data_IF_870658920342
#
_entry.id   IF_870658920342
#
_cell.length_a   1.000
_cell.length_b   1.000
_cell.length_c   1.000
_cell.angle_alpha   90.00
_cell.angle_beta   90.00
_cell.angle_gamma   90.00
#
_symmetry.space_group_name_H-M   'P 1'
#
loop_
_entity.id
_entity.type
_entity.pdbx_description
1 polymer ?
#
# COMPACT_ATOMS: atom_id res chain seq x y z
N UNK A 1 -8.99 22.04 -13.78
CA UNK A 1 -7.60 22.76 -11.95
C UNK A 1 -8.60 22.42 -10.84
N UNK A 2 -8.67 21.27 -10.69
CA UNK A 2 -10.00 20.54 -9.85
C UNK A 2 -10.03 19.51 -8.76
N UNK A 3 -8.55 19.34 -8.68
CA UNK A 3 -8.41 18.34 -7.64
C UNK A 3 -7.61 18.98 -6.16
N UNK A 4 -7.47 20.50 -6.63
CA UNK A 4 -6.67 20.85 -5.36
C UNK A 4 -7.27 21.60 -4.35
N UNK A 5 -8.72 21.44 -4.47
CA UNK A 5 -9.94 22.20 -3.69
C UNK A 5 -10.14 21.66 -3.13
N UNK A 6 -10.78 20.10 -2.93
CA UNK A 6 -11.72 19.51 -2.22
C UNK A 6 -10.60 18.71 -1.30
N UNK A 7 -9.03 18.23 -1.87
CA UNK A 7 -7.97 17.23 -1.38
C UNK A 7 -7.18 18.60 -0.41
N UNK A 8 -7.89 19.79 -0.14
CA UNK A 8 -7.01 20.81 0.81
C UNK A 8 -8.05 20.53 1.92
N UNK A 9 -9.12 20.55 1.91
CA UNK A 9 -10.65 20.54 2.79
C UNK A 9 -10.24 19.24 3.93
N UNK A 10 -9.31 18.30 2.81
CA UNK A 10 -9.55 16.58 3.95
C UNK A 10 -8.15 16.66 4.49
N UNK A 11 -7.15 17.47 4.68
CA UNK A 11 -5.73 17.22 4.90
C UNK A 11 -5.92 16.84 5.90
N UNK A 12 -6.43 17.55 7.08
CA UNK A 12 -6.60 17.01 8.65
C UNK A 12 -7.31 15.90 8.75
N UNK A 13 -8.20 15.81 8.24
CA UNK A 13 -8.85 14.25 8.41
C UNK A 13 -8.31 13.02 8.05
N UNK A 14 -7.15 13.49 6.57
CA UNK A 14 -6.64 12.36 5.87
C UNK A 14 -5.18 12.37 7.03
N UNK A 15 -4.65 12.91 7.68
CA UNK A 15 -3.99 12.78 9.28
C UNK A 15 -3.90 12.06 9.59
N UNK A 16 -5.30 11.64 10.32
CA UNK A 16 -5.75 11.07 11.09
C UNK A 16 -6.10 9.40 11.09
N UNK A 17 -6.47 9.81 9.62
CA UNK A 17 -7.11 8.02 9.23
C UNK A 17 -5.42 7.77 8.78
N UNK A 18 -4.23 8.36 7.93
CA UNK A 18 -2.92 7.84 8.19
C UNK A 18 -2.47 7.51 9.12
N UNK A 19 -2.46 7.55 10.61
CA UNK A 19 -1.90 7.43 12.49
C UNK A 19 -2.80 6.51 12.31
N UNK A 20 -4.22 6.39 12.28
CA UNK A 20 -4.70 4.72 12.30
C UNK A 20 -4.90 3.72 11.37
N UNK A 21 -4.55 3.95 10.76
CA UNK A 21 -4.37 3.32 8.97
C UNK A 21 -2.94 2.04 9.50
N UNK A 22 -2.04 2.79 9.78
CA UNK A 22 -0.62 2.33 10.05
C UNK A 22 -1.00 1.32 11.14
N UNK A 23 -1.62 0.75 11.67
CA UNK A 23 -2.18 -0.25 12.30
C UNK A 23 -2.95 -1.33 11.34
N UNK A 24 -3.77 -0.74 10.80
CA UNK A 24 -3.89 -2.22 9.54
C UNK A 24 -2.92 -2.25 8.89
N UNK A 25 -2.24 -1.62 8.46
CA UNK A 25 -1.15 -2.03 7.53
C UNK A 25 -0.27 -2.59 8.37
N UNK A 26 0.14 -2.67 9.42
CA UNK A 26 0.58 -3.15 10.34
C UNK A 26 0.74 -4.76 10.68
N UNK A 27 -1.21 -5.11 10.75
CA UNK A 27 -1.62 -6.16 10.48
C UNK A 27 -1.49 -6.84 9.08
N UNK A 28 -1.79 -6.34 7.88
CA UNK A 28 -1.26 -6.61 6.79
C UNK A 28 -0.45 -7.27 6.32
N UNK A 29 -0.62 -7.17 4.66
CA UNK A 29 1.24 -8.29 3.96
C UNK A 29 1.41 -7.42 4.22
N UNK A 30 1.55 -5.70 3.88
CA UNK A 30 2.51 -4.93 3.59
C UNK A 30 3.24 -4.29 4.60
N UNK A 31 4.39 -4.38 4.52
CA UNK A 31 5.71 -3.06 5.46
C UNK A 31 4.95 -1.93 4.92
N UNK A 32 5.52 -0.92 6.10
CA UNK A 32 5.21 0.63 6.38
C UNK A 32 5.57 0.89 4.94
N UNK A 33 7.14 0.77 4.50
CA UNK A 33 7.51 0.97 3.37
C UNK A 33 6.76 0.76 2.52
N UNK A 34 6.61 -0.46 2.29
CA UNK A 34 5.42 -0.47 0.73
C UNK A 34 4.52 -0.10 0.78
N UNK A 35 3.81 0.20 1.83
CA UNK A 35 2.56 0.96 2.03
C UNK A 35 2.92 2.77 1.66
N UNK A 36 3.59 3.59 2.22
CA UNK A 36 4.11 4.40 1.58
C UNK A 36 4.50 4.48 0.23
N UNK A 37 5.13 3.58 -0.54
CA UNK A 37 5.28 3.60 -2.11
C UNK A 37 3.82 3.50 -2.20
N UNK A 38 3.09 2.55 -2.24
CA UNK A 38 1.58 2.68 -2.92
C UNK A 38 0.87 3.84 -3.07
N UNK A 39 0.51 4.42 -1.50
CA UNK A 39 0.19 5.65 -1.27
C UNK A 39 0.52 7.11 -2.25
N UNK A 40 1.65 6.99 -2.77
CA UNK A 40 2.61 8.08 -3.52
C UNK A 40 2.33 7.36 -5.40
N UNK A 41 1.61 6.18 -5.63
CA UNK A 41 0.94 6.18 -6.84
C UNK A 41 -0.34 5.67 -6.91
N UNK A 42 -1.27 6.44 -5.89
CA UNK A 42 -2.66 6.25 -5.61
C UNK A 42 -3.09 7.79 -5.45
N UNK A 43 -4.00 8.33 -6.69
CA UNK A 43 -4.93 9.34 -6.45
C UNK A 43 -6.37 8.99 -5.71
N UNK A 44 -7.14 10.33 -5.40
CA UNK A 44 -8.39 9.69 -4.95
C UNK A 44 -8.74 11.38 -5.83
N UNK A 45 -10.22 10.40 -5.59
CA UNK A 45 -10.96 11.15 -6.62
C UNK A 45 -12.27 10.86 -5.66
N UNK A 46 -13.74 11.82 -5.96
CA UNK A 46 -14.96 11.93 -5.46
C UNK A 46 -15.73 11.15 -6.45
N UNK A 47 -16.31 10.15 -6.86
CA UNK A 47 -17.21 9.76 -7.81
C UNK A 47 -18.86 10.35 -7.87
N UNK A 48 -18.93 10.73 -8.58
CA UNK A 48 -20.71 10.74 -8.80
C UNK A 48 -20.77 11.68 -7.65
N UNK A 49 -20.09 12.93 -7.42
CA UNK A 49 -19.83 14.04 -6.36
C UNK A 49 -21.45 14.83 -6.32
N UNK A 50 -22.40 14.81 -7.25
CA UNK A 50 -23.12 15.73 -7.84
C UNK A 50 -24.34 15.06 -6.98
N UNK A 51 -24.38 13.73 -7.05
CA UNK A 51 -25.56 12.80 -6.09
C UNK A 51 -24.68 12.48 -5.28
N UNK A 52 -26.05 12.93 -3.92
CA UNK A 52 -25.20 12.91 -2.51
C UNK A 52 -25.70 10.93 -1.92
N UNK A 53 -26.61 10.57 -2.84
CA UNK A 53 -26.56 8.82 -2.56
C UNK A 53 -25.71 8.24 -3.09
N UNK A 54 -24.86 8.49 -4.04
CA UNK A 54 -23.87 7.75 -4.90
C UNK A 54 -22.06 8.55 -4.42
N UNK A 55 -21.99 9.34 -3.89
CA UNK A 55 -21.15 10.15 -3.80
C UNK A 55 -19.81 8.84 -2.96
N UNK A 56 -19.04 9.07 -3.69
CA UNK A 56 -17.84 7.81 -2.68
C UNK A 56 -16.57 8.48 -3.05
N UNK A 57 -15.79 8.82 -2.27
CA UNK A 57 -14.03 8.30 -1.94
C UNK A 57 -13.54 6.94 -3.17
N UNK A 58 -13.15 6.88 -3.89
CA UNK A 58 -12.76 6.24 -4.91
C UNK A 58 -11.15 6.29 -4.74
N UNK A 59 -10.13 5.29 -4.82
CA UNK A 59 -8.25 5.44 -5.28
C UNK A 59 -8.49 5.40 -6.79
N UNK A 60 -7.73 5.93 -7.54
CA UNK A 60 -7.31 5.71 -8.37
C UNK A 60 -5.84 4.65 -8.53
N UNK A 61 -6.15 3.48 -8.66
CA UNK A 61 -5.45 3.03 -8.78
C UNK A 61 -4.46 2.66 -9.84
N UNK A 62 -4.66 3.10 -10.95
CA UNK A 62 -4.02 3.06 -12.35
C UNK A 62 -2.60 2.86 -12.52
N UNK A 63 -1.99 3.70 -11.48
CA UNK A 63 -0.66 3.66 -11.53
C UNK A 63 0.40 2.79 -10.64
N UNK A 64 -0.44 1.99 -9.73
CA UNK A 64 -0.23 0.99 -9.00
C UNK A 64 0.80 0.04 -9.65
N UNK A 65 0.59 -0.38 -10.61
CA UNK A 65 1.44 -1.65 -11.54
C UNK A 65 2.71 -0.71 -11.87
N UNK A 66 2.21 0.79 -11.99
CA UNK A 66 3.57 0.46 -12.63
C UNK A 66 5.33 1.05 -11.08
N UNK A 67 4.60 0.44 -9.66
CA UNK A 67 5.84 0.73 -8.58
C UNK A 67 5.78 -0.80 -8.47
N UNK A 68 4.96 -1.99 -8.60
CA UNK A 68 5.10 -3.42 -8.62
C UNK A 68 7.01 -3.84 -8.04
N UNK A 69 7.39 -3.46 -9.12
CA UNK A 69 8.92 -3.91 -9.46
C UNK A 69 9.75 -3.59 -8.11
N UNK A 70 9.30 -1.75 -8.01
CA UNK A 70 9.98 -1.34 -6.30
C UNK A 70 9.31 -2.02 -5.06
N UNK A 71 8.20 -2.20 -4.88
CA UNK A 71 7.59 -3.12 -3.92
C UNK A 71 8.58 -4.49 -3.48
N UNK A 72 8.64 -5.28 -4.86
CA UNK A 72 9.57 -6.23 -4.50
C UNK A 72 10.79 -6.11 -3.86
N UNK A 73 11.31 -4.96 -4.53
CA UNK A 73 12.99 -4.63 -4.17
C UNK A 73 12.95 -3.91 -2.27
N UNK A 74 11.90 -3.06 -2.54
CA UNK A 74 11.46 -2.87 -0.92
C UNK A 74 12.23 -4.33 -0.18
N UNK A 75 10.69 -5.23 -0.54
CA UNK A 75 10.64 -6.70 0.18
C UNK A 75 12.05 -7.73 0.42
N UNK A 76 12.71 -7.62 -0.73
CA UNK A 76 14.09 -8.13 -1.07
C UNK A 76 14.45 -7.34 -0.36
N UNK A 77 15.22 -6.67 0.03
CA UNK A 77 15.82 -5.76 1.17
C UNK A 77 15.82 -6.01 2.27
N UNK A 78 14.25 -6.21 2.59
CA UNK A 78 13.93 -6.47 4.40
C UNK A 78 14.34 -7.80 4.73
N UNK A 79 14.42 -8.54 3.44
CA UNK A 79 14.48 -10.12 3.66
C UNK A 79 15.91 -10.19 3.95
N UNK A 80 17.28 -9.61 3.16
CA UNK A 80 17.94 -9.90 3.45
C UNK A 80 18.82 -9.12 4.76
N UNK A 81 18.10 -8.10 5.20
CA UNK A 81 18.46 -7.23 6.63
C UNK A 81 18.03 -7.79 7.29
N UNK A 82 17.23 -8.77 7.12
CA UNK A 82 16.49 -10.10 8.65
C UNK A 82 17.10 -11.21 8.76
N UNK A 83 18.21 -11.55 7.30
CA UNK A 83 19.03 -12.75 7.73
C UNK A 83 20.91 -11.84 7.91
N UNK A 84 20.83 -10.95 8.36
CA UNK A 84 22.26 -10.67 8.80
C UNK A 84 22.53 -10.05 10.20
N UNK A 85 21.95 -10.44 11.37
CA UNK A 85 21.70 -10.23 12.25
C UNK A 85 23.09 -10.39 12.97
N UNK A 86 23.75 -9.97 14.23
CA UNK A 86 25.34 -10.12 14.20
C UNK A 86 25.10 -11.21 14.83
N UNK A 87 26.05 -12.51 14.04
CA UNK A 87 26.64 -13.77 14.98
C UNK A 87 27.76 -14.37 14.17
N UNK A 88 28.61 -14.08 15.03
CA UNK A 88 30.37 -14.57 15.56
C UNK A 88 31.36 -14.23 14.32
N UNK A 89 32.06 -13.53 14.40
CA UNK A 89 33.19 -13.73 14.02
C UNK A 89 34.14 -14.28 15.60
N UNK A 90 34.29 -15.43 14.98
CA UNK A 90 34.97 -16.50 16.04
C UNK A 90 35.10 -17.68 15.74
N UNK A 91 36.29 -18.32 15.30
CA UNK A 91 36.71 -19.42 15.21
C UNK A 91 36.91 -20.60 13.79
N UNK A 92 37.69 -20.81 13.86
CA UNK A 92 39.00 -21.98 12.82
C UNK A 92 37.92 -23.42 12.67
N UNK A 93 38.32 -23.67 11.21
CA UNK A 93 38.47 -24.63 10.44
C UNK A 93 37.61 -25.87 11.09
N UNK A 94 37.31 -26.80 10.68
CA UNK A 94 36.84 -28.17 11.14
C UNK A 94 35.95 -28.52 10.09
N UNK A 95 35.81 -29.79 9.02
CA UNK A 95 34.99 -30.54 8.55
C UNK A 95 33.35 -31.38 9.52
N UNK A 96 32.18 -31.02 8.62
CA UNK A 96 31.45 -32.33 8.59
C UNK A 96 30.42 -31.48 8.72
N UNK A 97 29.13 -32.20 7.82
CA UNK A 97 28.12 -32.24 8.37
C UNK A 97 26.97 -31.37 7.80
N UNK A 98 26.43 -31.82 6.81
CA UNK A 98 24.77 -31.61 6.74
C UNK A 98 23.81 -30.03 7.10
N UNK A 99 24.17 -29.24 5.99
CA UNK A 99 23.62 -28.54 5.56
C UNK A 99 22.87 -28.12 4.22
N UNK A 100 21.64 -29.22 4.37
CA UNK A 100 21.07 -29.43 2.88
C UNK A 100 19.71 -28.21 3.12
N UNK A 101 20.27 -26.76 2.51
CA UNK A 101 19.46 -26.18 1.83
C UNK A 101 19.28 -26.39 0.50
N UNK A 102 18.03 -27.00 0.85
CA UNK A 102 17.21 -27.42 -0.64
C UNK A 102 17.52 -26.45 -1.67
N UNK A 103 18.04 -27.10 -2.95
CA UNK A 103 17.66 -26.93 -4.32
C UNK A 103 16.24 -26.96 -4.38
N UNK A 104 14.76 -25.87 -4.44
CA UNK A 104 14.05 -25.63 -5.52
C UNK A 104 14.27 -23.97 -5.74
N UNK A 105 15.27 -23.37 -6.16
CA UNK A 105 14.93 -22.01 -7.05
C UNK A 105 14.84 -21.69 -8.03
N UNK A 106 15.84 -22.80 -8.38
CA UNK A 106 16.20 -22.93 -9.76
C UNK A 106 15.59 -23.97 -11.18
N UNK A 107 14.65 -24.76 -10.17
CA UNK A 107 13.71 -25.22 -11.36
C UNK A 107 12.57 -25.06 -11.47
N UNK A 108 12.07 -23.93 -10.94
CA UNK A 108 10.74 -22.72 -11.47
C UNK A 108 11.02 -21.75 -12.11
N UNK A 109 12.05 -21.60 -13.00
CA UNK A 109 12.16 -20.37 -13.87
C UNK A 109 11.21 -20.70 -15.24
N UNK A 110 10.71 -19.30 -15.60
CA UNK A 110 9.85 -19.31 -16.56
C UNK A 110 8.24 -19.52 -16.42
N UNK A 111 7.55 -18.89 -15.25
CA UNK A 111 6.24 -18.22 -15.46
C UNK A 111 5.40 -18.18 -14.64
N UNK A 112 6.22 -17.31 -12.94
CA UNK A 112 5.64 -16.94 -12.40
C UNK A 112 5.91 -15.52 -11.77
N UNK A 113 6.18 -14.39 -12.68
CA UNK A 113 6.43 -12.63 -11.99
C UNK A 113 4.54 -12.59 -12.01
N UNK A 114 4.19 -12.99 -13.01
CA UNK A 114 2.57 -11.89 -13.79
C UNK A 114 1.74 -12.29 -12.51
N UNK A 115 1.73 -13.67 -11.53
CA UNK A 115 0.90 -14.19 -10.75
C UNK A 115 0.91 -13.25 -9.48
N UNK A 116 2.29 -13.36 -8.75
CA UNK A 116 2.63 -12.38 -7.61
C UNK A 116 1.92 -11.15 -7.79
N UNK A 117 2.54 -10.62 -9.24
CA UNK A 117 2.18 -9.14 -9.41
C UNK A 117 0.88 -8.73 -9.16
N UNK A 118 0.00 -9.70 -9.61
CA UNK A 118 -1.58 -9.77 -9.24
C UNK A 118 -1.91 -9.54 -7.87
N UNK A 119 -1.66 -10.56 -7.74
CA UNK A 119 -2.15 -10.47 -6.06
C UNK A 119 -1.85 -9.27 -5.26
N UNK A 120 -0.62 -8.79 -5.50
CA UNK A 120 0.22 -7.80 -4.66
C UNK A 120 -0.47 -6.58 -5.05
N UNK A 121 -0.85 -6.22 -6.86
CA UNK A 121 -2.34 -5.47 -7.02
C UNK A 121 -2.95 -5.81 -6.41
N UNK A 122 -3.83 -6.62 -6.39
CA UNK A 122 -5.25 -6.55 -5.93
C UNK A 122 -5.28 -6.11 -4.60
N UNK A 123 -4.22 -6.87 -3.57
CA UNK A 123 -4.08 -6.40 -2.15
C UNK A 123 -3.61 -5.25 -1.82
N UNK A 124 -3.08 -4.40 -3.00
CA UNK A 124 -2.56 -2.71 -2.53
C UNK A 124 -4.18 -1.74 -3.27
N UNK A 125 -5.11 -2.36 -3.82
CA UNK A 125 -6.19 -2.22 -4.67
C UNK A 125 -7.18 -2.24 -3.18
N UNK A 126 -7.60 -3.15 -2.81
CA UNK A 126 -8.00 -3.44 -1.50
C UNK A 126 -7.57 -2.73 -0.36
N UNK A 127 -6.82 -2.39 0.08
CA UNK A 127 -6.30 -2.00 0.81
C UNK A 127 -6.23 0.06 0.94
N UNK A 128 -5.58 0.59 -0.47
CA UNK A 128 -6.28 2.16 -0.77
C UNK A 128 -7.97 2.00 -0.80
N UNK A 129 -8.85 1.06 -1.44
CA UNK A 129 -10.15 1.23 -0.98
C UNK A 129 -10.26 1.50 0.49
N UNK A 130 -10.29 0.60 1.08
CA UNK A 130 -10.24 0.78 2.68
C UNK A 130 -9.70 2.02 3.14
N UNK A 131 -9.05 2.51 2.79
CA UNK A 131 -8.06 3.51 3.21
C UNK A 131 -9.37 4.84 2.93
N UNK A 132 -9.89 4.60 1.19
CA UNK A 132 -10.81 5.39 1.59
C UNK A 132 -12.24 5.76 2.09
N UNK A 133 -12.73 4.42 2.30
CA UNK A 133 -13.56 4.22 3.09
C UNK A 133 -13.65 5.01 4.46
N UNK A 134 -12.34 4.41 5.20
CA UNK A 134 -12.21 5.00 6.53
C UNK A 134 -11.94 6.69 6.10
N UNK A 135 -11.46 7.30 5.66
CA UNK A 135 -11.76 8.94 5.02
C UNK A 135 -12.78 9.65 4.73
N UNK A 136 -13.56 8.97 3.99
CA UNK A 136 -14.95 9.18 4.24
C UNK A 136 -16.16 8.78 4.88
N UNK A 137 -15.92 7.54 5.51
CA UNK A 137 -16.80 7.60 7.43
C UNK A 137 -16.44 8.78 8.37
N UNK A 138 -15.13 9.22 8.18
CA UNK A 138 -14.08 10.13 9.01
C UNK A 138 -14.79 11.05 8.64
N UNK A 139 -14.90 11.85 7.22
CA UNK A 139 -15.76 12.69 6.76
C UNK A 139 -16.95 12.95 7.32
N UNK A 140 -17.86 12.02 6.92
CA UNK A 140 -19.11 12.00 7.40
C UNK A 140 -19.46 12.69 8.63
N UNK A 141 -18.75 11.44 9.66
CA UNK A 141 -18.99 11.84 11.19
C UNK A 141 -18.41 12.96 11.44
N UNK A 142 -17.77 14.03 10.67
CA UNK A 142 -17.32 15.20 11.06
C UNK A 142 -18.27 16.45 10.88
N UNK A 143 -19.53 15.50 9.81
CA UNK A 143 -20.70 16.92 8.79
C UNK A 143 -19.81 17.50 7.70
N UNK A 144 -18.93 17.16 7.00
CA UNK A 144 -17.56 17.63 6.46
C UNK A 144 -17.89 16.65 4.72
N UNK A 145 -18.51 15.80 4.70
CA UNK A 145 -18.38 15.52 3.53
C UNK A 145 -19.55 16.06 2.51
N UNK A 146 -20.49 16.41 2.52
CA UNK A 146 -21.36 17.20 1.92
C UNK A 146 -20.45 18.32 1.21
N UNK A 147 -19.47 19.18 2.00
CA UNK A 147 -18.34 20.32 1.54
C UNK A 147 -17.68 19.54 0.33
N UNK A 148 -17.07 18.52 1.06
CA UNK A 148 -15.94 17.95 0.18
C UNK A 148 -16.55 17.36 -0.98
N UNK A 149 -17.79 17.13 -1.58
CA UNK A 149 -18.41 16.71 -2.88
C UNK A 149 -18.72 17.83 -3.29
N UNK A 150 -19.24 18.72 -2.76
CA UNK A 150 -19.74 20.37 -3.38
C UNK A 150 -18.39 20.74 -3.78
N UNK A 151 -17.34 20.67 -3.33
CA UNK A 151 -16.04 21.36 -3.62
C UNK A 151 -15.43 20.37 -4.88
N UNK A 152 -15.71 19.21 -5.16
CA UNK A 152 -15.30 18.00 -5.99
C UNK A 152 -16.48 18.32 -7.15
N UNK A 153 -17.62 18.94 -6.73
CA UNK A 153 -18.51 18.70 -8.40
C UNK A 153 -18.32 20.02 -8.85
N UNK A 154 -17.40 20.97 -8.12
CA UNK A 154 -17.24 22.61 -9.04
C UNK A 154 -16.02 22.46 -9.91
N UNK A 155 -14.97 21.69 -9.25
CA UNK A 155 -13.59 21.51 -10.14
C UNK A 155 -14.05 20.88 -11.53
#
# INVERSE_FOLDING_TARGET
MSESDWTDLVVGERMQVDKKFNEKVAASHFSSQQWNLVMTAVEFEVENADDPEQARIVPDTSKVETILPELERVEQRRSMAGAGGPGDAGGSGGSGGSGLFGNIKDALGLGGSGGIDREQLAAAEEMTQMYADDLQEKLEAKGKWDTVREAASDG
#
